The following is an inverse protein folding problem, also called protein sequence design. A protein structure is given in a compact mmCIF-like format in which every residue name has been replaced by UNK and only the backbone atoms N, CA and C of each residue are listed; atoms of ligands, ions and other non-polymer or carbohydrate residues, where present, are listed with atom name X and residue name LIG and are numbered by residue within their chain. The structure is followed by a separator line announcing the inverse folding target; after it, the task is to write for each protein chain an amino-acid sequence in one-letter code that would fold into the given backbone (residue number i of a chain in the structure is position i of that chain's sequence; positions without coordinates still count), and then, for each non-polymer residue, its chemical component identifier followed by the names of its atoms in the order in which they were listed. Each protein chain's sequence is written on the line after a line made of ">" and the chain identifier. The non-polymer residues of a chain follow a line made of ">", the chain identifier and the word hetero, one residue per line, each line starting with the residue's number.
data_IF_529773732220
#
_entry.id   IF_529773732220
#
_cell.length_a   1.000
_cell.length_b   1.000
_cell.length_c   1.000
_cell.angle_alpha   90.00
_cell.angle_beta   90.00
_cell.angle_gamma   90.00
#
_symmetry.space_group_name_H-M   'P 1'
#
loop_
_entity.id
_entity.type
_entity.pdbx_description
1 polymer ?
#
# COMPACT_ATOMS: atom_id res chain seq x y z
N UNK A 1 -5.30 7.10 -8.76
CA UNK A 1 -3.99 8.22 -7.84
C UNK A 1 -2.74 8.12 -8.05
N UNK A 2 -2.11 6.09 -7.97
CA UNK A 2 -1.28 5.29 -8.43
C UNK A 2 0.05 5.94 -7.31
N UNK A 3 -0.43 6.41 -6.20
CA UNK A 3 1.02 6.97 -5.57
C UNK A 3 0.24 7.24 -4.08
N UNK A 4 -0.57 6.44 -3.60
CA UNK A 4 -1.16 6.77 -2.69
C UNK A 4 -0.29 5.83 -1.70
N UNK A 5 0.08 7.19 -0.47
CA UNK A 5 1.60 7.05 0.56
C UNK A 5 1.06 7.96 1.67
N UNK A 6 1.82 7.94 2.74
CA UNK A 6 1.78 9.25 4.06
C UNK A 6 2.06 10.31 3.52
N UNK A 7 2.90 10.41 2.79
CA UNK A 7 3.50 11.79 2.40
C UNK A 7 2.76 12.16 1.26
N UNK A 8 1.40 11.67 0.44
CA UNK A 8 0.57 12.09 -0.12
C UNK A 8 -0.89 12.42 0.76
N UNK A 9 -0.97 11.68 1.81
CA UNK A 9 -1.87 12.16 2.38
C UNK A 9 -2.01 12.99 3.75
N UNK A 10 -2.55 14.30 3.87
CA UNK A 10 -2.57 15.22 4.77
C UNK A 10 -3.62 15.72 6.04
N UNK A 11 -3.47 15.75 7.14
CA UNK A 11 -4.42 16.51 8.09
C UNK A 11 -4.23 17.70 8.20
N UNK A 12 -5.26 17.88 8.20
CA UNK A 12 -5.47 19.45 7.99
C UNK A 12 -5.39 19.76 9.83
N UNK A 13 -5.20 21.37 10.33
CA UNK A 13 -5.65 21.79 12.05
C UNK A 13 -6.71 21.27 12.24
N UNK A 14 -7.81 21.45 11.57
CA UNK A 14 -8.77 20.71 11.95
C UNK A 14 -9.66 19.55 11.62
N UNK A 15 -9.05 18.29 11.37
CA UNK A 15 -8.77 17.44 11.61
C UNK A 15 -9.31 16.74 10.01
N UNK A 16 -9.34 17.17 8.99
CA UNK A 16 -9.96 17.19 7.98
C UNK A 16 -8.46 16.20 7.16
N UNK A 17 -8.75 15.05 6.30
CA UNK A 17 -7.98 14.42 5.88
C UNK A 17 -8.11 15.02 4.26
N UNK A 18 -7.07 15.40 3.36
CA UNK A 18 -6.57 15.40 2.21
C UNK A 18 -6.09 14.08 1.51
N UNK A 19 -6.20 14.29 0.60
CA UNK A 19 -5.25 13.66 -0.84
C UNK A 19 -4.72 14.23 -1.68
N UNK A 20 -3.04 14.77 -1.62
CA UNK A 20 -2.49 15.26 -2.17
C UNK A 20 -2.02 14.76 -3.71
N UNK A 21 -1.61 15.45 -4.48
CA UNK A 21 -0.53 14.48 -5.91
C UNK A 21 -1.41 13.76 -6.41
N UNK A 22 -2.24 13.90 -7.36
CA UNK A 22 -2.96 13.21 -7.87
C UNK A 22 -2.09 12.83 -9.22
N UNK A 23 -1.20 12.04 -9.27
CA UNK A 23 -0.31 11.67 -10.19
C UNK A 23 -0.35 12.00 -11.16
N UNK A 24 0.20 12.99 -12.00
CA UNK A 24 0.38 13.11 -13.45
C UNK A 24 1.73 12.51 -13.48
N UNK A 25 2.56 11.65 -12.70
CA UNK A 25 3.62 10.64 -12.31
C UNK A 25 3.28 9.40 -13.63
N UNK A 26 4.16 9.76 -14.70
CA UNK A 26 3.93 8.60 -15.66
C UNK A 26 4.79 7.61 -14.98
N UNK A 27 4.04 6.11 -15.77
CA UNK A 27 4.90 5.03 -14.78
C UNK A 27 6.10 4.90 -15.16
N UNK A 28 7.08 4.79 -13.79
CA UNK A 28 8.31 4.89 -13.76
C UNK A 28 8.84 3.70 -14.50
N UNK A 29 9.69 3.54 -16.06
CA UNK A 29 9.80 1.84 -16.02
C UNK A 29 10.61 1.43 -15.28
N UNK A 30 10.56 1.28 -14.10
CA UNK A 30 11.26 0.55 -12.95
C UNK A 30 12.32 -0.84 -12.99
N UNK A 31 11.18 -1.44 -13.90
CA UNK A 31 11.49 -2.56 -14.53
C UNK A 31 13.12 -2.35 -15.39
N UNK A 32 13.34 -1.16 -16.01
CA UNK A 32 14.60 -1.39 -16.81
C UNK A 32 15.96 -0.72 -16.15
N UNK A 33 15.50 -0.04 -15.11
CA UNK A 33 16.60 0.40 -13.83
C UNK A 33 17.01 -0.81 -13.02
N UNK A 34 16.15 -1.84 -12.34
CA UNK A 34 16.21 -3.06 -11.41
C UNK A 34 17.17 -3.94 -12.54
N UNK A 35 17.59 -3.71 -14.15
CA UNK A 35 18.51 -4.79 -14.63
C UNK A 35 20.00 -4.08 -14.39
N UNK A 36 20.24 -2.80 -14.21
CA UNK A 36 21.33 -2.13 -13.56
C UNK A 36 21.77 -2.64 -12.14
N UNK A 37 22.57 -3.18 -12.30
CA UNK A 37 23.63 -3.56 -11.06
C UNK A 37 24.37 -2.52 -10.86
N UNK A 38 23.95 -1.73 -11.32
CA UNK A 38 25.12 -0.42 -10.65
C UNK A 38 24.73 0.81 -10.68
N UNK A 39 24.54 1.53 -9.39
CA UNK A 39 23.85 2.68 -9.09
C UNK A 39 22.88 2.94 -8.38
N UNK A 40 22.55 1.98 -7.50
CA UNK A 40 21.27 2.65 -6.67
C UNK A 40 21.51 3.03 -5.39
N UNK A 41 22.81 3.14 -4.92
CA UNK A 41 23.00 3.57 -3.60
C UNK A 41 23.04 5.01 -3.06
N UNK A 42 22.14 5.46 -3.91
CA UNK A 42 21.56 7.00 -3.69
C UNK A 42 20.05 6.62 -3.43
N UNK A 43 19.53 7.70 -2.46
CA UNK A 43 17.93 7.68 -2.29
C UNK A 43 17.23 6.23 -1.49
N UNK A 44 17.30 6.22 0.09
CA UNK A 44 16.41 5.68 0.92
C UNK A 44 14.99 5.90 0.54
N UNK A 45 14.81 7.22 -0.42
CA UNK A 45 13.44 8.04 -0.54
C UNK A 45 12.94 7.08 -1.60
N UNK A 46 13.21 6.34 -2.66
CA UNK A 46 12.94 5.78 -3.42
C UNK A 46 12.73 4.12 -3.09
N UNK A 47 13.11 3.56 -1.65
CA UNK A 47 13.02 2.48 -0.95
C UNK A 47 11.29 2.55 -0.29
N UNK A 48 11.06 4.19 -0.34
CA UNK A 48 10.20 4.25 0.79
C UNK A 48 8.80 4.52 -0.12
N UNK A 49 9.27 4.79 -1.32
CA UNK A 49 7.97 5.02 -2.24
C UNK A 49 7.41 3.61 -2.62
N UNK A 50 8.27 2.35 -3.11
CA UNK A 50 8.02 1.18 -3.12
C UNK A 50 7.54 0.22 -2.02
N UNK A 51 7.96 0.78 -0.63
CA UNK A 51 6.89 -0.14 0.31
C UNK A 51 4.87 -0.03 -0.47
N UNK A 52 4.90 1.38 -1.20
CA UNK A 52 3.24 1.29 -1.04
C UNK A 52 2.52 0.72 -2.25
N UNK A 53 3.80 0.49 -3.09
CA UNK A 53 3.56 0.00 -4.46
C UNK A 53 2.41 -1.39 -4.06
N UNK A 54 1.70 -1.54 -5.07
CA UNK A 54 0.68 -2.73 -5.41
C UNK A 54 1.42 -3.94 -6.24
N UNK A 55 1.14 -4.72 -6.10
CA UNK A 55 2.15 -6.11 -6.86
C UNK A 55 2.40 -5.27 -8.45
N UNK A 56 1.11 -5.49 -9.08
CA UNK A 56 1.07 -5.14 -10.69
C UNK A 56 1.55 -3.69 -10.55
N UNK A 57 2.12 -2.82 -9.82
CA UNK A 57 3.18 -1.47 -10.12
C UNK A 57 4.37 -2.39 -9.90
N UNK A 58 4.69 -3.10 -8.63
CA UNK A 58 6.13 -3.33 -8.48
C UNK A 58 6.70 -4.39 -9.78
N UNK A 59 5.39 -5.10 -9.85
CA UNK A 59 6.45 -6.11 -10.73
C UNK A 59 6.35 -5.61 -12.58
N UNK A 60 5.84 -4.58 -12.86
CA UNK A 60 5.25 -4.27 -14.23
C UNK A 60 4.56 -4.68 -14.67
N UNK A 61 3.41 -6.11 -14.01
CA UNK A 61 2.75 -6.97 -14.64
C UNK A 61 1.28 -6.50 -14.35
N UNK A 62 0.46 -6.51 -15.18
CA UNK A 62 -0.90 -6.39 -15.58
C UNK A 62 -0.90 -4.75 -15.61
N UNK A 63 -2.70 -4.80 -15.34
CA UNK A 63 -3.33 -3.38 -15.82
C UNK A 63 -2.97 -2.63 -13.90
N UNK A 64 -3.05 -1.48 -14.57
CA UNK A 64 -2.75 0.02 -13.36
C UNK A 64 -4.04 0.46 -13.31
N UNK A 65 -5.35 -0.13 -12.75
CA UNK A 65 -6.72 0.39 -12.04
C UNK A 65 -6.48 1.18 -10.74
N UNK A 66 -8.05 1.68 -10.92
CA UNK A 66 -8.40 1.73 -9.13
C UNK A 66 -7.96 0.59 -8.22
N UNK A 67 -8.21 -0.53 -8.54
CA UNK A 67 -7.58 -1.42 -7.51
C UNK A 67 -6.54 -1.27 -7.00
N UNK A 68 -5.27 -0.63 -7.63
CA UNK A 68 -3.93 -0.48 -7.30
C UNK A 68 -3.98 0.25 -6.34
N UNK A 69 -4.89 1.71 -5.86
CA UNK A 69 -4.87 2.39 -4.76
C UNK A 69 -5.69 2.08 -3.71
N UNK A 70 -6.09 0.59 -3.98
CA UNK A 70 -6.69 -0.28 -2.81
C UNK A 70 -5.79 -0.64 -1.95
N UNK A 71 -5.03 -1.13 -3.16
CA UNK A 71 -3.52 -1.89 -2.22
C UNK A 71 -3.01 -1.34 -1.87
N UNK A 72 -2.33 0.01 -2.29
CA UNK A 72 -1.87 1.00 -1.35
C UNK A 72 -2.45 1.51 -0.38
N UNK A 73 -3.53 1.95 0.10
CA UNK A 73 -4.56 1.90 1.22
C UNK A 73 -4.37 1.13 1.88
N UNK A 74 -4.08 -0.02 1.44
CA UNK A 74 -4.24 -1.40 2.29
C UNK A 74 -2.73 -0.82 3.02
N UNK A 75 -2.20 -0.56 2.41
CA UNK A 75 -0.70 -0.71 3.40
C UNK A 75 -0.55 0.37 4.25
N UNK A 76 -1.14 1.48 3.84
CA UNK A 76 -1.50 2.65 4.67
C UNK A 76 -2.05 2.28 6.07
N UNK A 77 -3.16 1.89 5.97
CA UNK A 77 -3.74 1.36 6.87
C UNK A 77 -3.57 0.33 7.99
N UNK A 78 -2.57 -0.66 7.20
CA UNK A 78 -1.69 -1.57 8.08
C UNK A 78 -0.70 -1.03 9.00
N UNK A 79 0.10 0.22 8.53
CA UNK A 79 1.16 0.59 8.81
C UNK A 79 0.64 1.95 9.85
N UNK A 80 -0.59 2.70 9.98
CA UNK A 80 -1.41 3.17 11.16
C UNK A 80 -1.77 1.92 12.17
N UNK A 81 -2.28 1.14 11.64
CA UNK A 81 -2.18 0.60 12.73
C UNK A 81 -1.55 -0.45 13.60
N UNK A 82 -0.17 -0.53 12.94
CA UNK A 82 0.47 -1.37 13.87
C UNK A 82 1.80 -0.97 13.93
N UNK A 83 2.09 0.34 13.49
CA UNK A 83 3.05 0.88 12.98
C UNK A 83 4.34 0.43 12.47
N UNK A 84 3.74 -0.31 11.52
CA UNK A 84 5.37 -1.32 10.67
C UNK A 84 4.25 -1.92 9.24
N UNK A 85 5.58 -1.74 8.76
CA UNK A 85 4.96 -2.02 7.38
C UNK A 85 4.46 -3.30 6.68
N UNK A 86 3.65 -3.86 6.13
CA UNK A 86 3.45 -5.32 5.78
C UNK A 86 4.29 -6.00 4.73
N UNK A 87 5.02 -5.00 3.94
CA UNK A 87 5.76 -5.33 3.46
C UNK A 87 7.34 -5.07 3.20
N UNK A 88 8.63 -5.66 3.19
CA UNK A 88 9.86 -4.81 3.92
C UNK A 88 10.71 -5.81 3.43
N UNK A 89 11.82 -5.47 2.76
CA UNK A 89 13.08 -6.02 2.56
C UNK A 89 14.47 -5.11 2.95
N UNK A 90 15.37 -5.60 2.50
CA UNK A 90 16.64 -5.15 2.73
C UNK A 90 17.28 -4.23 1.94
N UNK A 91 16.54 -4.80 0.41
CA UNK A 91 17.01 -4.44 -0.76
C UNK A 91 15.67 -4.22 -1.74
N UNK A 92 15.60 -2.73 -2.75
CA UNK A 92 14.25 -2.99 -3.30
C UNK A 92 13.87 -3.89 -4.11
N UNK A 93 15.18 -4.85 -4.71
CA UNK A 93 14.50 -6.52 -5.57
C UNK A 93 14.05 -7.11 -4.11
N UNK A 94 13.93 -6.84 -3.25
CA UNK A 94 13.23 -8.01 -2.07
C UNK A 94 12.38 -7.34 -1.48
N UNK A 95 12.35 -6.13 -1.54
CA UNK A 95 10.85 -5.49 -1.17
C UNK A 95 9.82 -5.63 -1.86
N UNK A 96 10.33 -5.61 -3.45
CA UNK A 96 9.26 -5.97 -4.65
C UNK A 96 8.88 -7.59 -4.53
N UNK A 97 9.52 -8.41 -4.40
CA UNK A 97 9.23 -9.91 -4.17
C UNK A 97 8.12 -9.74 -2.65
N UNK A 98 8.41 -9.43 -1.79
CA UNK A 98 7.54 -9.18 -0.73
C UNK A 98 6.39 -8.58 -0.46
N UNK A 99 6.03 -7.21 -1.56
CA UNK A 99 4.97 -7.14 -2.07
C UNK A 99 4.49 -8.03 -2.95
N UNK A 100 5.24 -8.56 -4.10
CA UNK A 100 4.41 -9.62 -4.88
C UNK A 100 4.28 -11.19 -4.13
N UNK A 101 4.75 -11.42 -3.50
CA UNK A 101 4.77 -13.12 -3.09
C UNK A 101 4.27 -13.27 -1.36
N UNK A 102 4.57 -12.29 -0.31
CA UNK A 102 4.86 -12.65 1.25
C UNK A 102 3.45 -12.00 1.12
N UNK A 103 2.71 -13.02 2.58
CA UNK A 103 1.50 -12.46 3.18
C UNK A 103 2.00 -11.59 4.61
N UNK A 104 1.68 -10.69 4.67
CA UNK A 104 1.70 -9.89 5.38
C UNK A 104 2.01 -10.48 7.05
N UNK A 105 2.55 -9.87 7.91
CA UNK A 105 2.27 -10.22 9.39
C UNK A 105 1.24 -9.88 10.11
N UNK A 106 0.27 -11.13 11.05
CA UNK A 106 -0.87 -10.49 11.16
C UNK A 106 -1.16 -9.13 12.25
N UNK A 107 -2.11 -8.40 12.06
CA UNK A 107 -2.04 -7.36 12.31
C UNK A 107 -1.67 -7.48 14.42
N UNK A 108 -2.88 -8.87 14.38
CA UNK A 108 -3.18 -8.67 15.78
C UNK A 108 -1.75 -9.48 17.02
N UNK A 109 -0.91 -9.91 15.83
CA UNK A 109 0.85 -9.56 15.88
C UNK A 109 0.94 -8.88 16.72
N UNK A 110 1.06 -7.26 16.79
CA UNK A 110 1.21 -6.44 16.73
C UNK A 110 0.93 -5.37 17.21
N UNK A 111 -0.85 -5.51 16.88
CA UNK A 111 -2.06 -4.72 17.98
C UNK A 111 -3.66 -6.06 18.78
N UNK A 112 -2.78 -6.19 20.12
CA UNK A 112 -3.94 -7.25 19.82
C UNK A 112 -5.61 -6.89 19.76
N UNK A 113 -5.68 -5.73 20.37
CA UNK A 113 -6.79 -5.03 20.52
C UNK A 113 -7.39 -4.26 19.63
N UNK A 114 -6.93 -4.41 18.24
CA UNK A 114 -7.38 -4.26 16.78
C UNK A 114 -8.85 -5.33 16.47
N UNK A 115 -9.65 -4.21 16.08
CA UNK A 115 -11.04 -4.51 15.95
C UNK A 115 -11.28 -6.04 15.32
N UNK A 116 -11.60 -7.25 15.01
CA UNK A 116 -11.63 -8.10 14.09
C UNK A 116 -12.20 -7.48 12.45
N UNK A 117 -13.22 -6.95 12.14
CA UNK A 117 -14.07 -6.58 11.29
C UNK A 117 -12.84 -5.64 10.44
N UNK A 118 -12.43 -4.56 11.52
CA UNK A 118 -10.57 -3.43 10.83
C UNK A 118 -9.21 -4.63 9.97
N UNK A 119 -9.31 -5.27 10.86
CA UNK A 119 -8.43 -6.72 10.40
C UNK A 119 -8.98 -6.83 9.18
N UNK A 120 -10.29 -7.60 8.90
CA UNK A 120 -10.16 -8.30 7.83
C UNK A 120 -10.72 -7.57 6.29
N UNK A 121 -10.81 -5.83 7.11
CA UNK A 121 -11.20 -4.90 5.86
C UNK A 121 -9.28 -4.95 5.09
N UNK A 122 -8.66 -4.41 6.11
CA UNK A 122 -7.11 -4.41 5.59
C UNK A 122 -6.75 -5.78 4.90
N UNK A 123 -6.71 -7.07 5.31
CA UNK A 123 -5.71 -8.31 4.72
C UNK A 123 -7.03 -8.43 3.28
N UNK A 124 -8.56 -7.61 3.09
CA UNK A 124 -9.20 -7.95 1.88
C UNK A 124 -8.09 -6.91 0.95
N UNK A 125 -8.10 -5.71 1.29
CA UNK A 125 -6.98 -4.85 0.36
C UNK A 125 -5.86 -5.08 -0.14
N UNK A 126 -5.47 -5.86 1.22
CA UNK A 126 -3.67 -6.53 0.67
C UNK A 126 -3.81 -7.47 -0.42
N UNK A 127 -4.83 -8.46 -0.62
CA UNK A 127 -4.94 -9.05 -1.71
C UNK A 127 -3.83 -9.37 -2.68
N UNK A 128 -3.06 -10.03 -3.07
CA UNK A 128 -2.57 -10.30 -4.03
C UNK A 128 -2.70 -9.54 -5.58
N UNK A 129 -3.20 -10.73 -5.87
CA UNK A 129 -4.82 -10.67 -6.81
C UNK A 129 -5.45 -9.51 -7.22
N UNK A 130 -5.37 -8.79 -8.02
CA UNK A 130 -6.34 -7.44 -8.13
C UNK A 130 -7.94 -7.87 -8.23
N UNK A 131 -8.38 -9.18 -8.72
CA UNK A 131 -9.48 -9.40 -8.33
C UNK A 131 -10.25 -9.80 -7.08
N UNK A 132 -9.57 -10.76 -6.10
CA UNK A 132 -9.60 -10.67 -4.95
C UNK A 132 -10.21 -9.80 -4.20
N UNK A 133 -9.38 -8.24 -4.35
CA UNK A 133 -9.76 -6.88 -3.54
C UNK A 133 -10.90 -7.10 -3.60
N UNK A 134 -11.68 -5.81 -2.74
CA UNK A 134 -12.32 -5.09 -3.15
C UNK A 134 -13.05 -4.27 -4.53
N UNK A 135 -13.39 -4.49 -5.05
CA UNK A 135 -13.49 -3.81 -6.32
C UNK A 135 -13.79 -2.26 -6.36
N UNK A 136 -14.48 -1.61 -5.20
CA UNK A 136 -14.55 -0.24 -4.86
C UNK A 136 -14.26 0.25 -3.54
N UNK A 137 -13.66 1.71 -3.55
CA UNK A 137 -13.12 1.86 -2.45
C UNK A 137 -14.23 2.85 -1.35
N UNK A 138 -15.91 2.42 -2.39
CA UNK A 138 -16.41 3.36 -1.50
C UNK A 138 -17.52 1.72 -0.80
N UNK A 139 -17.00 0.24 -1.09
CA UNK A 139 -17.17 -0.07 -0.26
C UNK A 139 -16.37 -0.35 1.05
N UNK A 140 -15.13 0.12 0.60
CA UNK A 140 -14.44 0.14 1.97
C UNK A 140 -14.62 0.98 2.90
N UNK A 141 -14.95 2.20 2.61
CA UNK A 141 -15.45 3.50 3.38
C UNK A 141 -17.20 2.63 3.65
N UNK A 142 -17.41 1.83 3.25
CA UNK A 142 -18.80 1.92 4.40
C UNK A 142 -18.69 0.41 5.07
N UNK A 143 -17.64 -0.38 4.91
CA UNK A 143 -17.42 -1.17 6.05
C UNK A 143 -16.78 -0.43 7.14
N UNK A 144 -15.76 0.35 6.66
CA UNK A 144 -14.94 1.44 7.66
C UNK A 144 -16.16 1.98 8.64
N UNK A 145 -17.02 2.60 7.80
CA UNK A 145 -18.32 3.57 8.59
C UNK A 145 -18.64 2.46 9.66
N UNK A 146 -19.25 1.12 9.42
CA UNK A 146 -19.63 0.55 10.24
C UNK A 146 -18.58 0.19 11.32
N UNK A 147 -17.60 -0.20 11.30
CA UNK A 147 -16.66 -0.52 12.22
C UNK A 147 -16.78 0.57 13.26
N UNK A 148 -16.42 2.18 12.43
CA UNK A 148 -16.24 3.63 13.83
C UNK A 148 -17.98 3.72 14.09
N UNK A 149 -19.03 3.17 14.12
CA UNK A 149 -20.16 3.51 14.61
C UNK A 149 -20.47 2.36 15.38
N UNK A 150 -19.94 1.12 15.93
CA UNK A 150 -19.64 0.03 17.27
C UNK A 150 -19.17 0.90 17.99
#
# INVERSE_FOLDING_TARGET
>A
HRDIKPSNIMITDRGKVKVLDFGLAKPLPLVDRARSKTRLTESGVLLGTVNYMSPEQATGRGEITHLTDIFSLGVVLYEVTTGRLPFEGDTYFQTIEAISKRTPSPIKKHRKDAPEALVGVIEHMLRKSAAERYQSAALIAQDLSQIISQ
#
